data_IF_742047865287
#
_entry.id   IF_742047865287
#
_cell.length_a   1.000
_cell.length_b   1.000
_cell.length_c   1.000
_cell.angle_alpha   90.00
_cell.angle_beta   90.00
_cell.angle_gamma   90.00
#
_symmetry.space_group_name_H-M   'P 1'
#
loop_
_entity.id
_entity.type
_entity.pdbx_description
1 polymer ?
#
# COMPACT_ATOMS: atom_id res chain seq x y z
N UNK A 1 -16.85 8.30 9.67
CA UNK A 1 -16.42 8.33 10.97
C UNK A 1 -14.80 6.94 10.22
N UNK A 2 -14.01 7.09 11.09
CA UNK A 2 -13.12 6.02 11.05
C UNK A 2 -13.79 4.96 11.64
N UNK A 3 -13.41 3.63 11.02
CA UNK A 3 -13.92 2.75 10.82
C UNK A 3 -13.73 1.73 12.48
N UNK A 4 -14.46 1.31 13.08
CA UNK A 4 -14.41 0.76 14.76
C UNK A 4 -13.21 0.00 14.82
N UNK A 5 -12.28 -0.28 13.86
CA UNK A 5 -10.99 -0.79 14.01
C UNK A 5 -10.44 0.00 15.14
N UNK A 6 -8.88 -0.83 15.88
CA UNK A 6 -7.90 -0.31 16.33
C UNK A 6 -6.32 -0.53 15.52
N UNK A 7 -6.42 -0.30 14.17
CA UNK A 7 -5.44 -0.21 13.64
C UNK A 7 -3.89 0.23 14.32
N UNK A 8 -2.92 -0.52 14.09
CA UNK A 8 -1.72 0.15 14.88
C UNK A 8 -0.75 1.11 13.80
N UNK A 9 -1.40 1.06 12.70
CA UNK A 9 -0.68 2.34 11.69
C UNK A 9 -2.02 2.45 10.23
N UNK A 10 -1.94 3.72 10.73
CA UNK A 10 -2.88 4.29 9.11
C UNK A 10 -1.84 4.35 7.65
N UNK A 11 -2.76 4.31 7.34
CA UNK A 11 -1.61 4.53 5.12
C UNK A 11 -2.32 5.96 5.10
N UNK A 12 -1.71 7.19 4.53
CA UNK A 12 -2.16 8.55 4.15
C UNK A 12 -2.27 8.35 3.11
N UNK A 13 -3.08 8.15 2.36
CA UNK A 13 -3.37 7.35 0.86
C UNK A 13 -3.93 8.72 0.12
N UNK A 14 -3.23 9.36 -0.67
CA UNK A 14 -2.10 8.99 -1.54
C UNK A 14 -1.52 10.50 -1.70
N UNK A 15 0.08 11.20 -1.70
CA UNK A 15 0.60 11.92 -2.13
C UNK A 15 1.16 12.00 -3.42
N UNK A 16 1.05 12.50 -4.43
CA UNK A 16 0.94 12.37 -5.87
C UNK A 16 1.09 13.86 -5.99
N UNK A 17 1.60 14.02 -7.46
CA UNK A 17 2.15 15.25 -8.15
C UNK A 17 1.02 16.03 -8.35
N UNK A 18 1.08 17.54 -8.48
CA UNK A 18 -0.01 18.07 -8.52
C UNK A 18 0.14 18.76 -10.13
N UNK A 19 0.70 18.23 -10.89
CA UNK A 19 1.17 17.94 -12.19
C UNK A 19 2.44 19.15 -12.97
N UNK A 20 2.68 19.93 -12.07
CA UNK A 20 4.05 20.40 -11.83
C UNK A 20 4.93 19.87 -11.71
N UNK A 21 6.05 20.51 -11.94
CA UNK A 21 7.70 19.88 -11.35
C UNK A 21 7.81 19.47 -10.03
N UNK A 22 7.59 18.37 -9.56
CA UNK A 22 7.55 17.93 -8.46
C UNK A 22 7.44 18.97 -6.78
N UNK A 23 5.94 19.04 -7.53
CA UNK A 23 5.38 19.61 -6.05
C UNK A 23 4.23 18.69 -5.70
N UNK A 24 4.57 17.94 -4.38
CA UNK A 24 3.56 17.33 -3.53
C UNK A 24 2.50 17.52 -3.12
N UNK A 25 1.12 17.08 -3.54
CA UNK A 25 -0.11 17.27 -2.44
C UNK A 25 -1.23 16.08 -2.26
N UNK A 26 -1.67 16.41 -1.08
CA UNK A 26 -2.78 15.15 -0.31
C UNK A 26 -3.86 15.13 -1.49
N UNK A 27 -3.63 13.92 -2.59
CA UNK A 27 -4.75 13.75 -3.44
C UNK A 27 -4.56 14.05 -4.73
N UNK A 28 -3.70 15.37 -5.29
CA UNK A 28 -3.87 15.78 -6.40
C UNK A 28 -4.07 17.01 -5.82
N UNK A 29 -4.63 17.58 -4.82
CA UNK A 29 -5.85 18.25 -4.76
C UNK A 29 -5.73 18.92 -3.63
N UNK A 30 -5.24 18.76 -2.20
CA UNK A 30 -4.65 19.93 -1.27
C UNK A 30 -3.04 19.85 -1.11
N UNK A 31 -3.07 21.09 -0.70
CA UNK A 31 -1.55 21.51 -0.08
C UNK A 31 -1.00 20.69 0.70
N UNK A 32 0.25 20.43 0.56
CA UNK A 32 0.64 19.16 2.09
C UNK A 32 0.94 19.79 3.39
N UNK A 33 1.05 21.24 3.20
CA UNK A 33 0.62 21.95 4.56
C UNK A 33 -0.89 22.32 4.74
N UNK A 34 -1.89 21.62 4.05
CA UNK A 34 -3.35 22.15 3.89
C UNK A 34 -3.62 21.59 5.92
N UNK A 35 -3.99 22.99 6.45
CA UNK A 35 -4.49 23.04 8.24
C UNK A 35 -5.53 22.11 8.54
N UNK A 36 -6.64 21.72 7.71
CA UNK A 36 -7.78 20.64 7.56
C UNK A 36 -6.90 18.70 7.50
N UNK A 37 -6.31 18.88 6.46
CA UNK A 37 -5.51 17.65 6.52
C UNK A 37 -4.70 17.28 7.82
N UNK A 38 -3.89 18.00 8.19
CA UNK A 38 -3.19 18.47 9.41
C UNK A 38 -4.00 18.20 10.72
N UNK A 39 -4.90 18.72 10.77
CA UNK A 39 -6.04 18.61 11.83
C UNK A 39 -6.73 17.21 11.78
N UNK A 40 -7.18 16.53 10.13
CA UNK A 40 -7.69 15.02 9.94
C UNK A 40 -6.28 13.93 10.74
N UNK A 41 -5.08 14.49 10.62
CA UNK A 41 -3.85 13.26 10.77
C UNK A 41 -3.97 13.04 12.24
N UNK A 42 -3.53 14.73 12.26
CA UNK A 42 -3.88 14.49 13.99
C UNK A 42 -4.84 14.06 14.85
N UNK A 43 -5.94 13.93 14.69
CA UNK A 43 -7.32 13.17 14.81
C UNK A 43 -7.05 11.55 15.09
N UNK A 44 -6.30 10.85 13.64
CA UNK A 44 -5.76 9.73 13.84
C UNK A 44 -5.04 9.12 15.13
N UNK A 45 -3.84 10.02 15.22
CA UNK A 45 -2.81 9.87 16.03
C UNK A 45 -3.57 9.88 17.38
N UNK A 46 -4.52 10.24 17.64
CA UNK A 46 -4.99 10.38 19.10
C UNK A 46 -5.35 8.95 19.59
N UNK A 47 -5.61 8.05 18.47
CA UNK A 47 -6.22 6.83 18.28
C UNK A 47 -4.51 6.05 19.68
N UNK A 48 -3.44 6.33 19.46
CA UNK A 48 -2.04 5.69 19.34
C UNK A 48 -1.57 5.02 18.28
N UNK A 49 -2.54 5.27 16.72
CA UNK A 49 -1.81 4.79 15.60
C UNK A 49 -0.79 5.48 15.32
N UNK A 50 0.13 4.95 14.58
CA UNK A 50 1.28 5.56 14.12
C UNK A 50 0.53 6.20 12.64
N UNK A 51 1.01 6.55 11.70
CA UNK A 51 0.99 7.17 10.01
C UNK A 51 1.88 6.77 9.60
N UNK A 52 1.63 6.69 8.04
CA UNK A 52 2.53 6.48 6.81
C UNK A 52 2.10 7.24 6.04
N UNK A 53 2.96 7.85 5.31
CA UNK A 53 2.61 8.57 4.04
C UNK A 53 3.02 7.24 2.62
N UNK A 54 1.20 7.41 2.22
CA UNK A 54 1.53 6.43 0.86
C UNK A 54 2.16 7.15 -0.39
N UNK A 55 2.78 7.44 -0.98
CA UNK A 55 3.12 7.99 -2.81
C UNK A 55 2.43 7.24 -3.88
N UNK A 56 1.94 7.85 -4.74
CA UNK A 56 1.58 6.82 -5.90
C UNK A 56 0.15 6.42 -5.84
N UNK A 57 -0.38 5.64 -5.92
CA UNK A 57 -1.68 4.98 -6.38
C UNK A 57 -1.91 4.64 -7.60
N UNK A 58 -3.19 3.92 -7.80
CA UNK A 58 -3.46 3.58 -9.41
C UNK A 58 -4.14 5.05 -9.80
N UNK A 59 -4.00 6.42 -9.49
CA UNK A 59 -4.37 7.40 -10.26
C UNK A 59 -3.44 8.42 -9.82
N UNK A 60 -3.85 9.28 -10.44
CA UNK A 60 -2.89 10.81 -10.45
C UNK A 60 -1.73 10.54 -11.62
N UNK A 61 -0.55 11.63 -11.62
CA UNK A 61 0.90 11.45 -11.20
C UNK A 61 1.84 11.58 -10.32
N UNK A 62 2.48 9.85 -10.35
CA UNK A 62 3.27 9.69 -9.52
C UNK A 62 4.48 11.12 -8.98
N UNK A 63 5.02 11.09 -8.04
CA UNK A 63 6.24 11.78 -8.04
C UNK A 63 7.43 11.90 -8.65
N UNK A 64 7.95 10.96 -8.97
CA UNK A 64 9.10 10.53 -10.05
C UNK A 64 8.71 10.43 -11.41
N UNK A 65 7.50 10.76 -11.91
CA UNK A 65 7.24 11.07 -13.09
C UNK A 65 6.90 12.16 -13.61
N UNK A 66 7.21 13.20 -12.75
CA UNK A 66 7.55 14.63 -12.72
C UNK A 66 8.72 15.37 -12.34
N UNK A 67 9.46 14.95 -11.50
CA UNK A 67 10.21 15.25 -10.96
C UNK A 67 11.43 15.89 -11.69
N UNK A 68 12.11 16.49 -11.78
CA UNK A 68 13.60 16.66 -12.65
C UNK A 68 14.97 16.21 -12.10
N UNK A 69 15.40 15.60 -10.55
CA UNK A 69 16.11 15.09 -10.44
C UNK A 69 15.75 14.50 -8.80
N UNK A 70 16.69 13.54 -8.31
CA UNK A 70 16.59 13.02 -7.04
C UNK A 70 16.64 13.46 -5.94
N UNK A 71 17.12 14.49 -5.92
CA UNK A 71 17.66 15.70 -5.12
C UNK A 71 15.48 16.42 -4.58
N UNK A 72 15.28 16.52 -6.28
CA UNK A 72 13.71 17.44 -5.60
C UNK A 72 13.31 16.84 -5.22
N UNK A 73 12.86 15.29 -5.92
CA UNK A 73 12.47 14.26 -5.49
C UNK A 73 12.55 14.13 -3.57
N UNK A 74 13.20 13.38 -3.26
CA UNK A 74 13.89 13.86 -1.88
C UNK A 74 13.18 14.05 -1.26
N UNK A 75 13.26 15.84 -1.58
CA UNK A 75 12.80 17.28 -0.69
C UNK A 75 11.54 17.02 -0.92
N UNK A 76 10.54 16.24 -1.96
CA UNK A 76 9.61 16.28 -1.97
C UNK A 76 8.82 15.41 -1.00
N UNK A 77 9.08 14.08 -1.41
CA UNK A 77 9.15 13.17 -0.11
C UNK A 77 9.27 13.27 1.28
N UNK A 78 10.45 13.85 1.82
CA UNK A 78 10.15 14.52 2.98
C UNK A 78 9.49 15.70 3.51
N UNK A 79 9.28 16.45 2.11
CA UNK A 79 7.92 17.50 2.91
C UNK A 79 6.71 17.09 3.14
N UNK A 80 6.40 16.01 2.47
CA UNK A 80 5.09 15.12 2.91
C UNK A 80 5.42 14.27 4.01
N UNK A 81 6.55 13.87 4.90
CA UNK A 81 6.34 12.82 5.58
C UNK A 81 6.69 13.92 6.84
N UNK A 82 7.04 15.16 6.92
CA UNK A 82 6.66 15.79 8.25
C UNK A 82 5.85 17.07 7.88
N UNK A 83 5.45 16.92 7.32
CA UNK A 83 3.87 17.72 7.31
C UNK A 83 2.77 16.29 7.99
N UNK A 84 3.03 15.03 7.98
CA UNK A 84 2.33 13.95 8.33
C UNK A 84 3.02 13.79 9.90
N UNK A 85 4.29 14.28 10.65
CA UNK A 85 4.96 14.08 11.14
C UNK A 85 5.25 12.60 11.22
N UNK A 86 5.63 12.03 10.18
CA UNK A 86 5.73 10.32 9.82
C UNK A 86 7.33 10.08 9.41
N UNK A 87 7.33 9.02 9.96
CA UNK A 87 8.81 8.43 9.41
C UNK A 87 8.76 7.17 8.66
N UNK A 88 7.30 6.97 8.33
CA UNK A 88 7.09 5.51 7.59
C UNK A 88 6.68 6.08 6.47
N UNK A 89 7.05 5.92 5.61
CA UNK A 89 6.93 6.01 3.74
C UNK A 89 6.41 4.48 3.59
N UNK A 90 5.78 4.92 2.53
CA UNK A 90 5.19 3.92 1.03
C UNK A 90 4.75 4.45 -0.34
N UNK A 91 5.82 3.90 -0.59
CA UNK A 91 5.86 3.69 -2.40
C UNK A 91 4.64 2.66 -3.20
N UNK A 92 3.35 3.18 -3.53
CA UNK A 92 2.38 2.47 -3.56
C UNK A 92 2.40 2.60 -5.49
N UNK A 93 3.33 1.49 -5.70
CA UNK A 93 3.64 1.99 -7.36
C UNK A 93 3.18 1.07 -8.16
N UNK A 94 1.81 1.55 -8.83
CA UNK A 94 1.16 0.66 -10.18
C UNK A 94 1.20 0.89 -11.41
N UNK A 95 0.72 0.21 -12.50
CA UNK A 95 0.24 0.44 -13.71
C UNK A 95 1.81 1.06 -14.62
N UNK A 96 1.22 1.90 -15.52
CA UNK A 96 2.15 2.46 -16.14
C UNK A 96 3.93 3.02 -15.54
N UNK A 97 3.33 3.06 -14.50
CA UNK A 97 4.20 4.21 -13.90
C UNK A 97 5.60 3.19 -13.02
N UNK A 98 5.09 1.80 -13.08
CA UNK A 98 6.22 0.68 -13.05
C UNK A 98 7.22 0.47 -14.42
N UNK A 99 6.43 1.20 -15.84
CA UNK A 99 6.90 0.75 -16.64
C UNK A 99 8.48 1.78 -17.34
N UNK A 100 8.38 2.56 -16.61
CA UNK A 100 8.62 3.47 -16.48
C UNK A 100 10.18 3.89 -16.06
N UNK A 101 11.33 2.90 -16.15
CA UNK A 101 12.35 2.88 -16.02
C UNK A 101 13.18 3.90 -15.26
N UNK A 102 13.10 5.39 -16.03
CA UNK A 102 13.76 6.63 -15.81
C UNK A 102 13.00 7.02 -14.44
N UNK A 103 11.61 6.58 -14.18
CA UNK A 103 11.43 7.15 -13.09
C UNK A 103 11.51 6.13 -12.15
N UNK A 104 12.07 4.74 -12.32
CA UNK A 104 11.96 3.90 -11.31
C UNK A 104 13.28 4.16 -10.62
N UNK A 105 14.55 4.07 -11.49
CA UNK A 105 15.58 4.55 -10.86
C UNK A 105 16.12 6.20 -10.03
N UNK A 106 14.87 7.03 -10.90
CA UNK A 106 14.96 8.21 -10.28
C UNK A 106 14.70 7.97 -8.54
N UNK A 107 13.43 7.45 -8.31
CA UNK A 107 12.85 7.31 -7.23
C UNK A 107 13.50 6.38 -6.40
N UNK A 108 14.63 5.36 -6.47
CA UNK A 108 15.02 4.88 -5.85
C UNK A 108 16.77 5.23 -5.32
N UNK A 109 17.03 6.37 -6.64
CA UNK A 109 17.94 7.00 -5.61
C UNK A 109 17.47 8.23 -4.66
N UNK A 110 16.43 8.74 -5.09
CA UNK A 110 15.59 9.64 -4.09
C UNK A 110 15.29 9.20 -2.53
N UNK A 111 14.97 7.63 -2.91
CA UNK A 111 14.68 7.25 -1.58
C UNK A 111 15.82 6.94 -0.76
N UNK A 112 17.10 6.50 -1.64
CA UNK A 112 18.67 6.29 -0.81
C UNK A 112 19.21 7.53 -0.43
N UNK A 113 18.97 8.66 -0.86
CA UNK A 113 19.43 10.19 -0.28
C UNK A 113 18.09 10.51 0.73
N UNK A 114 16.96 9.92 1.09
CA UNK A 114 15.72 10.53 1.99
C UNK A 114 16.60 9.58 3.31
N UNK A 115 17.06 8.46 2.83
CA UNK A 115 17.42 7.53 4.29
C UNK A 115 18.67 8.08 4.52
N UNK A 116 19.58 8.91 3.77
CA UNK A 116 20.98 9.33 4.50
C UNK A 116 20.45 10.62 5.62
N UNK A 117 19.38 11.14 5.24
CA UNK A 117 19.28 12.53 5.93
C UNK A 117 17.98 12.33 6.95
N UNK A 118 17.77 10.96 7.00
CA UNK A 118 16.61 10.32 8.01
C UNK A 118 16.66 9.01 8.03
N UNK A 119 17.61 8.77 9.46
CA UNK A 119 18.13 7.60 9.94
C UNK A 119 16.98 6.50 10.60
N UNK A 120 15.83 7.10 10.44
CA UNK A 120 14.86 6.44 10.99
C UNK A 120 13.92 6.56 10.16
N UNK A 121 13.60 6.25 8.94
CA UNK A 121 12.61 6.17 7.86
C UNK A 121 12.76 4.59 7.14
N UNK A 122 11.33 4.02 7.94
CA UNK A 122 11.38 3.11 7.27
C UNK A 122 10.39 2.96 6.05
N UNK A 123 10.83 2.40 5.04
CA UNK A 123 10.58 2.46 3.92
C UNK A 123 9.62 0.69 3.46
N UNK A 124 8.45 0.77 2.98
CA UNK A 124 7.49 -0.20 2.36
C UNK A 124 7.71 0.61 0.22
N UNK A 125 7.35 -0.37 -0.10
CA UNK A 125 7.44 -1.00 -1.78
C UNK A 125 5.68 -1.20 -1.73
N UNK A 126 4.29 -1.01 -2.08
CA UNK A 126 3.41 -1.43 -2.44
C UNK A 126 2.90 -1.76 -3.87
N UNK A 127 3.20 -2.89 -4.25
CA UNK A 127 2.71 -3.35 -5.59
C UNK A 127 1.76 -3.90 -6.20
N UNK A 128 1.27 -3.91 -7.71
CA UNK A 128 0.08 -5.27 -7.33
C UNK A 128 0.83 -6.43 -7.57
N UNK A 129 0.17 -7.84 -7.38
CA UNK A 129 0.46 -9.14 -7.35
C UNK A 129 -0.15 -10.09 -7.88
N UNK A 130 0.27 -10.86 -9.03
CA UNK A 130 -1.05 -11.84 -9.31
C UNK A 130 -0.48 -13.24 -8.45
N UNK A 131 -1.11 -14.42 -8.49
CA UNK A 131 -1.05 -15.89 -8.23
C UNK A 131 0.51 -16.46 -7.97
N UNK A 132 0.68 -15.37 -9.83
CA UNK A 132 2.20 -16.14 -9.99
C UNK A 132 3.07 -15.48 -9.25
N UNK A 133 2.53 -14.16 -8.40
CA UNK A 133 4.05 -13.55 -7.99
C UNK A 133 3.61 -12.07 -8.14
N UNK A 134 4.86 -11.29 -8.15
CA UNK A 134 4.66 -9.67 -8.45
C UNK A 134 5.54 -10.13 -10.13
N UNK A 135 5.29 -9.17 -10.97
CA UNK A 135 6.07 -9.16 -12.36
C UNK A 135 6.94 -8.58 -12.50
N UNK A 136 7.58 -8.75 -13.62
CA UNK A 136 8.69 -8.65 -13.76
C UNK A 136 9.24 -6.92 -13.43
N UNK A 137 8.09 -6.09 -14.03
CA UNK A 137 8.35 -4.18 -13.54
C UNK A 137 8.13 -4.40 -12.41
N UNK A 138 7.70 -4.81 -11.29
CA UNK A 138 7.57 -4.65 -10.17
C UNK A 138 8.74 -5.57 -9.36
N UNK A 139 9.59 -6.31 -10.17
CA UNK A 139 10.80 -6.85 -9.61
C UNK A 139 12.00 -6.19 -9.91
N UNK A 140 11.67 -5.57 -10.82
CA UNK A 140 12.92 -4.54 -11.71
C UNK A 140 12.77 -3.40 -10.63
N UNK A 141 11.97 -2.60 -10.09
CA UNK A 141 11.76 -1.59 -9.14
C UNK A 141 12.22 -2.07 -7.90
N UNK A 142 12.17 -3.29 -7.42
CA UNK A 142 12.57 -3.89 -6.35
C UNK A 142 14.38 -3.39 -6.41
N UNK A 143 14.56 -4.60 -7.65
CA UNK A 143 15.63 -4.56 -8.12
C UNK A 143 16.60 -3.11 -7.55
N UNK A 144 16.14 -2.29 -8.72
CA UNK A 144 16.83 -1.04 -8.55
C UNK A 144 16.79 -0.03 -7.12
N UNK A 145 16.19 -0.70 -6.27
CA UNK A 145 16.28 -0.08 -4.88
C UNK A 145 17.39 -0.98 -3.90
N UNK A 146 17.10 -2.20 -4.58
CA UNK A 146 18.34 -2.69 -4.06
C UNK A 146 19.97 -2.27 -4.72
N UNK A 147 19.84 -2.38 -5.88
CA UNK A 147 21.22 -1.64 -6.34
C UNK A 147 21.56 0.00 -5.99
N UNK A 148 20.38 0.55 -5.21
CA UNK A 148 20.98 1.99 -5.50
C UNK A 148 21.06 2.09 -3.50
N UNK A 149 20.94 0.78 -3.14
CA UNK A 149 21.60 0.92 -1.42
C UNK A 149 19.91 1.07 -0.76
N UNK A 150 19.08 1.62 -0.97
CA UNK A 150 17.46 1.83 -0.23
C UNK A 150 16.95 0.31 0.67
N UNK A 151 17.28 1.08 2.29
CA UNK A 151 17.24 0.01 3.08
C UNK A 151 15.25 0.11 2.90
N UNK A 152 14.89 -1.19 2.12
CA UNK A 152 13.59 -1.57 2.19
C UNK A 152 13.55 -2.39 3.05
N UNK A 153 12.61 -1.91 4.12
CA UNK A 153 12.06 -2.95 5.37
C UNK A 153 10.65 -3.81 4.99
N UNK A 154 9.64 -3.36 4.23
CA UNK A 154 8.79 -4.06 4.17
C UNK A 154 8.54 -4.25 2.87
N UNK A 155 8.13 -5.18 1.60
CA UNK A 155 7.31 -4.85 0.41
C UNK A 155 6.31 -5.65 0.85
N UNK A 156 4.88 -4.89 0.48
CA UNK A 156 3.07 -4.95 0.51
C UNK A 156 2.75 -5.59 -0.60
N UNK A 157 2.29 -6.61 -0.47
CA UNK A 157 1.79 -6.71 -2.04
C UNK A 157 0.01 -6.73 -1.80
N UNK A 158 -0.29 -6.19 -3.23
CA UNK A 158 -1.55 -6.08 -3.10
C UNK A 158 -2.54 -7.37 -3.76
N UNK A 159 -3.20 -7.96 -2.61
CA UNK A 159 -3.81 -8.89 -2.74
C UNK A 159 -5.23 -8.90 -3.37
N UNK A 160 -5.54 -8.36 -4.46
CA UNK A 160 -6.67 -7.76 -4.88
C UNK A 160 -6.42 -7.55 -6.55
N UNK A 161 -7.45 -7.83 -7.16
CA UNK A 161 -8.00 -7.21 -8.71
C UNK A 161 -7.14 -8.28 -9.70
N UNK A 162 -7.43 -9.77 -9.45
CA UNK A 162 -6.62 -10.49 -10.16
C UNK A 162 -7.36 -11.12 -11.54
N UNK A 163 -8.31 -10.50 -12.25
CA UNK A 163 -8.67 -10.23 -13.25
C UNK A 163 -9.74 -11.72 -13.21
N UNK A 164 -10.78 -11.06 -14.65
CA UNK A 164 -11.64 -11.57 -14.57
C UNK A 164 -11.74 -13.53 -14.62
N UNK A 165 -10.53 -13.98 -14.82
CA UNK A 165 -10.16 -15.62 -15.75
C UNK A 165 -9.98 -16.26 -14.18
N UNK A 166 -9.80 -15.46 -13.15
CA UNK A 166 -9.70 -16.10 -11.87
C UNK A 166 -10.72 -15.91 -10.75
N UNK A 167 -11.86 -17.34 -10.93
CA UNK A 167 -12.93 -17.95 -10.52
C UNK A 167 -12.75 -18.73 -8.95
N UNK A 168 -12.07 -18.48 -8.39
CA UNK A 168 -11.48 -19.29 -7.74
C UNK A 168 -11.97 -18.64 -6.05
N UNK A 169 -11.39 -18.51 -4.75
CA UNK A 169 -11.47 -18.09 -3.60
C UNK A 169 -9.84 -16.96 -3.39
N UNK A 170 -10.68 -16.04 -3.02
CA UNK A 170 -9.94 -14.41 -3.26
C UNK A 170 -8.99 -15.05 -1.85
N UNK A 171 -9.51 -15.71 -0.80
CA UNK A 171 -8.14 -15.78 0.42
C UNK A 171 -7.33 -16.47 -0.01
N UNK A 172 -7.75 -17.52 -0.64
CA UNK A 172 -6.13 -18.94 -1.30
C UNK A 172 -5.80 -18.13 -2.84
N UNK A 173 -6.10 -17.02 -3.43
CA UNK A 173 -5.33 -16.30 -4.24
C UNK A 173 -4.65 -15.47 -3.21
N UNK A 174 -4.99 -14.39 -2.06
CA UNK A 174 -3.73 -14.14 -1.53
C UNK A 174 -2.90 -15.02 -1.18
N UNK A 175 -3.09 -15.99 -0.24
CA UNK A 175 -2.26 -17.06 0.00
C UNK A 175 -1.11 -17.27 -1.14
N UNK A 176 -1.74 -17.65 -1.77
CA UNK A 176 -0.76 -18.02 -3.14
C UNK A 176 0.19 -17.00 -3.49
N UNK A 177 -0.32 -15.82 -3.92
CA UNK A 177 0.44 -14.61 -4.50
C UNK A 177 1.21 -14.30 -3.16
N UNK A 178 0.91 -14.40 -1.80
CA UNK A 178 2.36 -14.16 -0.88
C UNK A 178 3.78 -15.59 -0.92
N UNK A 179 2.84 -16.64 -1.36
CA UNK A 179 4.34 -17.46 -1.52
C UNK A 179 4.83 -17.63 -2.66
N UNK A 180 4.42 -16.49 -3.71
CA UNK A 180 5.24 -16.92 -4.89
C UNK A 180 5.94 -15.54 -4.68
N UNK A 181 5.67 -14.22 -3.70
CA UNK A 181 6.00 -13.05 -3.65
C UNK A 181 7.38 -13.38 -2.68
N UNK A 182 6.64 -14.49 -1.83
CA UNK A 182 7.81 -14.67 -1.00
C UNK A 182 9.08 -15.04 -1.42
N UNK A 183 9.53 -16.24 -2.43
CA UNK A 183 10.32 -16.48 -3.25
C UNK A 183 11.23 -15.85 -3.53
N UNK A 184 10.41 -14.98 -4.49
CA UNK A 184 10.80 -13.62 -5.53
C UNK A 184 11.75 -12.75 -4.45
N UNK A 185 10.82 -12.01 -3.62
CA UNK A 185 11.87 -11.42 -2.18
C UNK A 185 12.98 -12.43 -1.70
N UNK A 186 12.99 -13.81 -1.50
CA UNK A 186 13.99 -13.92 -0.84
C UNK A 186 15.34 -14.00 -1.65
N UNK A 187 14.95 -13.80 -3.29
CA UNK A 187 15.80 -13.79 -4.35
C UNK A 187 16.45 -12.52 -4.17
N UNK A 188 15.60 -11.56 -4.51
CA UNK A 188 16.32 -10.44 -4.81
C UNK A 188 16.80 -9.66 -3.81
N UNK A 189 16.99 -9.96 -2.96
CA UNK A 189 16.80 -8.99 -1.18
C UNK A 189 18.12 -9.90 -0.86
N UNK A 190 18.11 -11.45 -1.68
CA UNK A 190 19.24 -12.27 -0.92
C UNK A 190 18.91 -12.81 0.76
N UNK A 191 17.61 -12.99 1.08
CA UNK A 191 17.20 -12.83 2.64
C UNK A 191 16.70 -14.62 2.73
N UNK A 192 16.92 -14.87 4.14
CA UNK A 192 16.27 -16.10 4.38
C UNK A 192 14.87 -16.23 4.29
N UNK A 193 14.15 -17.85 4.10
CA UNK A 193 12.84 -17.98 3.82
C UNK A 193 11.99 -16.82 4.66
N UNK A 194 12.80 -17.29 6.47
CA UNK A 194 12.40 -16.53 7.52
C UNK A 194 12.52 -15.04 7.43
N UNK A 195 13.84 -13.83 6.41
CA UNK A 195 13.48 -12.74 6.48
C UNK A 195 12.59 -12.35 5.16
N UNK A 196 12.41 -13.06 4.35
CA UNK A 196 11.70 -13.05 3.68
C UNK A 196 9.78 -12.74 3.84
N UNK A 197 9.64 -14.31 4.59
CA UNK A 197 8.65 -13.58 5.44
C UNK A 197 8.01 -11.97 6.32
N UNK A 198 9.09 -12.16 7.21
CA UNK A 198 9.17 -11.13 8.12
C UNK A 198 9.19 -9.71 7.55
N UNK A 199 9.47 -9.30 6.09
CA UNK A 199 9.54 -8.06 5.10
C UNK A 199 8.49 -8.41 4.15
N UNK A 200 7.83 -9.13 4.52
CA UNK A 200 6.61 -9.25 3.03
C UNK A 200 5.26 -8.92 4.25
N UNK A 201 4.23 -8.61 3.31
CA UNK A 201 3.26 -7.51 3.95
C UNK A 201 1.56 -8.14 2.84
N UNK A 202 0.51 -7.95 2.99
CA UNK A 202 -0.47 -8.56 2.33
C UNK A 202 -1.36 -7.02 2.94
N UNK A 203 -1.78 -6.42 1.27
CA UNK A 203 -3.18 -5.33 1.33
C UNK A 203 -4.32 -6.35 0.28
N UNK A 204 -5.43 -6.49 1.05
CA UNK A 204 -6.30 -6.99 0.55
C UNK A 204 -7.23 -6.15 -0.18
N UNK A 205 -8.14 -5.70 -1.23
CA UNK A 205 -9.02 -5.26 -1.10
C UNK A 205 -10.56 -5.77 -0.33
N UNK A 206 -10.99 -4.80 0.27
CA UNK A 206 -12.84 -5.65 1.29
C UNK A 206 -13.81 -5.71 0.60
N UNK A 207 -14.29 -7.13 0.23
CA UNK A 207 -15.51 -7.36 -0.31
C UNK A 207 -15.47 -6.85 -1.46
N UNK A 208 -16.49 -6.40 -2.59
CA UNK A 208 -16.19 -6.85 -3.71
C UNK A 208 -15.14 -5.59 -4.63
N UNK A 209 -14.30 -6.15 -5.15
CA UNK A 209 -13.45 -5.75 -6.09
C UNK A 209 -13.49 -4.97 -6.98
N UNK A 210 -12.46 -4.47 -7.99
CA UNK A 210 -12.67 -3.65 -9.14
C UNK A 210 -12.94 -4.58 -10.45
N UNK A 211 -12.34 -5.86 -10.04
CA UNK A 211 -13.01 -6.77 -11.14
C UNK A 211 -14.27 -7.82 -10.67
N UNK A 212 -14.78 -7.88 -12.22
CA UNK A 212 -16.07 -9.08 -12.44
C UNK A 212 -16.19 -10.16 -11.59
N UNK A 213 -16.55 -10.39 -10.57
CA UNK A 213 -16.74 -11.54 -9.91
C UNK A 213 -15.84 -12.03 -8.53
N UNK A 214 -15.36 -10.91 -8.34
CA UNK A 214 -13.82 -11.01 -7.20
C UNK A 214 -14.84 -10.26 -6.35
N UNK A 215 -14.79 -11.30 -4.91
CA UNK A 215 -15.42 -10.66 -3.70
C UNK A 215 -14.55 -10.90 -2.70
N UNK A 216 -13.74 -10.41 -1.69
CA UNK A 216 -13.12 -10.67 -0.81
C UNK A 216 -13.65 -10.82 0.25
N UNK A 217 -14.29 -11.87 0.97
CA UNK A 217 -14.81 -12.05 1.72
C UNK A 217 -14.52 -11.55 3.16
N UNK A 218 -15.33 -11.67 4.73
CA UNK A 218 -14.69 -12.19 6.62
C UNK A 218 -13.67 -13.54 6.40
N UNK A 219 -14.42 -14.63 5.67
CA UNK A 219 -13.77 -15.44 5.81
C UNK A 219 -12.24 -15.39 5.18
N UNK A 220 -12.03 -14.71 3.84
CA UNK A 220 -10.96 -14.76 3.58
C UNK A 220 -10.54 -13.60 4.15
N UNK A 221 -10.49 -13.07 4.90
CA UNK A 221 -10.03 -12.31 5.78
C UNK A 221 -9.11 -12.73 7.07
N UNK A 222 -10.24 -13.38 7.58
CA UNK A 222 -10.00 -14.52 8.72
C UNK A 222 -8.74 -15.58 8.38
N UNK A 223 -9.19 -16.17 7.23
CA UNK A 223 -7.97 -17.20 6.58
C UNK A 223 -6.33 -16.13 6.27
N UNK A 224 -6.26 -15.00 5.38
CA UNK A 224 -4.63 -14.43 5.32
C UNK A 224 -4.25 -13.73 7.00
N UNK A 225 -5.40 -13.86 7.88
CA UNK A 225 -4.74 -13.32 8.96
C UNK A 225 -4.44 -14.36 9.50
N UNK A 226 -4.97 -15.82 9.64
CA UNK A 226 -3.89 -17.06 10.44
C UNK A 226 -3.30 -17.61 9.38
N UNK A 227 -2.74 -17.08 8.38
CA UNK A 227 -2.15 -17.39 7.38
C UNK A 227 -0.72 -16.27 7.77
N UNK A 228 -0.90 -14.94 8.05
CA UNK A 228 -0.20 -14.24 8.05
C UNK A 228 0.43 -13.94 9.71
N UNK A 229 0.16 -14.82 10.37
CA UNK A 229 0.53 -15.69 12.06
C UNK A 229 1.12 -16.75 12.34
N UNK A 230 0.76 -17.42 11.13
CA UNK A 230 1.88 -18.70 11.18
C UNK A 230 2.91 -18.58 10.32
N UNK A 231 3.03 -17.94 9.25
CA UNK A 231 4.41 -17.51 8.17
C UNK A 231 5.19 -16.19 9.41
N UNK A 232 4.11 -15.17 9.79
CA UNK A 232 4.95 -14.02 10.31
C UNK A 232 5.43 -12.92 9.30
N UNK A 233 4.68 -12.80 9.16
CA UNK A 233 4.87 -11.38 7.76
C UNK A 233 4.34 -10.29 8.68
N UNK A 234 4.95 -9.31 8.10
CA UNK A 234 5.29 -8.31 8.71
C UNK A 234 3.84 -7.38 9.26
N UNK A 235 2.93 -7.44 8.01
CA UNK A 235 1.50 -7.05 8.94
C UNK A 235 0.57 -7.66 7.36
N UNK A 236 -0.88 -7.63 7.92
CA UNK A 236 -1.80 -7.32 7.16
C UNK A 236 -2.54 -6.03 6.92
N UNK A 237 -3.50 -5.22 5.88
CA UNK A 237 -3.94 -4.45 5.87
C UNK A 237 -4.94 -4.46 4.89
N UNK A 238 -5.69 -3.37 4.70
CA UNK A 238 -6.73 -3.47 4.03
C UNK A 238 -7.15 -2.27 3.24
N UNK A 239 -7.53 -2.26 1.77
CA UNK A 239 -8.16 -1.36 0.69
C UNK A 239 -9.37 -1.28 1.04
N UNK A 240 -10.19 -0.42 1.43
CA UNK A 240 -9.87 0.51 2.63
C UNK A 240 -10.84 0.94 3.76
N UNK A 241 -10.31 1.39 4.75
CA UNK A 241 -10.86 2.18 6.44
C UNK A 241 -12.20 2.64 5.98
N UNK A 242 -12.55 3.60 4.83
CA UNK A 242 -13.76 3.57 4.76
C UNK A 242 -14.87 2.53 4.02
N UNK A 243 -14.31 2.21 3.60
CA UNK A 243 -14.86 0.24 3.21
C UNK A 243 -15.59 -0.50 4.24
N UNK A 244 -15.18 -0.33 5.22
CA UNK A 244 -15.38 -1.51 6.33
C UNK A 244 -16.61 -1.04 6.63
N UNK A 245 -17.72 -0.85 6.16
CA UNK A 245 -19.18 -1.15 6.18
C UNK A 245 -19.70 -1.59 5.57
N UNK A 246 -21.34 -1.80 6.14
CA UNK A 246 -22.25 -2.84 4.97
C UNK A 246 -22.80 -1.04 4.28
N UNK A 247 -23.20 -1.31 2.83
CA UNK A 247 -23.39 -0.77 1.84
C UNK A 247 -25.05 -0.48 2.37
N UNK A 248 -26.03 0.67 2.15
CA UNK A 248 -26.89 1.12 2.38
C UNK A 248 -27.85 0.06 1.42
N UNK A 249 -29.16 -0.12 1.98
CA UNK A 249 -30.55 -0.89 1.51
C UNK A 249 -30.58 -0.11 -0.09
N UNK A 250 -30.30 -1.07 -1.11
CA UNK A 250 -30.37 -0.76 -2.52
C UNK A 250 -29.32 -0.10 -3.55
N UNK A 251 -28.05 -0.02 -2.75
CA UNK A 251 -26.85 0.30 -3.53
C UNK A 251 -26.35 -1.57 -4.06
N UNK A 252 -25.80 -1.13 -5.29
CA UNK A 252 -25.69 -2.42 -6.53
C UNK A 252 -24.49 -3.04 -5.94
N UNK A 253 -24.83 -3.77 -5.13
CA UNK A 253 -23.55 -4.97 -4.62
C UNK A 253 -22.61 -5.76 -4.92
N UNK A 254 -22.81 -5.52 -7.06
CA UNK A 254 -21.90 -6.25 -7.55
C UNK A 254 -20.86 -4.93 -8.79
N UNK A 255 -20.88 -3.83 -7.96
CA UNK A 255 -19.49 -2.96 -8.55
C UNK A 255 -18.83 -2.60 -7.15
N UNK A 256 -17.22 -2.25 -7.58
CA UNK A 256 -16.93 -1.70 -5.71
C UNK A 256 -16.97 -0.19 -5.76
N UNK A 257 -17.42 -0.38 -4.42
CA UNK A 257 -17.91 1.25 -4.33
C UNK A 257 -16.58 1.90 -3.00
N UNK A 258 -16.31 3.05 -3.32
CA UNK A 258 -15.38 3.92 -2.33
C UNK A 258 -15.96 3.81 -0.85
N UNK A 259 -16.81 3.98 -0.25
CA UNK A 259 -17.42 3.80 0.49
C UNK A 259 -18.25 3.03 1.82
N UNK A 260 -18.40 1.77 1.01
CA UNK A 260 -18.80 0.33 1.81
C UNK A 260 -18.20 -0.70 0.49
N UNK A 261 -18.32 -1.59 1.51
CA UNK A 261 -17.47 -2.98 0.92
C UNK A 261 -18.18 -3.88 0.00
N UNK A 262 -19.61 -3.71 -0.09
CA UNK A 262 -20.25 -4.56 -0.69
C UNK A 262 -21.24 -6.06 -0.02
N UNK A 263 -20.39 -6.36 0.74
CA UNK A 263 -20.67 -7.42 1.46
C UNK A 263 -21.88 -7.02 2.83
N UNK A 264 -22.52 -8.07 3.24
CA UNK A 264 -23.39 -7.52 4.65
C UNK A 264 -21.97 -7.69 5.65
N UNK A 265 -21.67 -7.30 6.76
CA UNK A 265 -21.04 -6.83 8.06
C UNK A 265 -21.48 -5.94 8.69
N UNK A 266 -20.70 -5.79 10.22
CA UNK A 266 -21.27 -4.77 10.99
C UNK A 266 -19.88 -3.81 10.34
N UNK A 267 -19.96 -2.68 10.94
CA UNK A 267 -19.00 -1.22 10.14
C UNK A 267 -17.58 -1.91 11.26
N UNK A 268 -15.98 -1.48 10.78
CA UNK A 268 -15.22 -2.37 11.37
C UNK A 268 -14.89 -4.05 11.40
N UNK A 269 -15.61 -4.74 10.60
CA UNK A 269 -15.39 -6.27 10.89
C UNK A 269 -14.63 -6.76 10.05
N UNK A 270 -13.75 -6.24 8.74
CA UNK A 270 -12.91 -6.31 8.48
C UNK A 270 -11.64 -6.04 9.56
N UNK A 271 -11.79 -4.88 9.49
CA UNK A 271 -10.41 -4.47 10.58
C UNK A 271 -10.23 -5.76 11.79
N UNK A 272 -11.31 -6.11 12.51
CA UNK A 272 -11.96 -6.88 13.50
C UNK A 272 -11.26 -8.15 13.22
N UNK A 273 -11.01 -9.00 11.96
CA UNK A 273 -10.88 -9.71 11.54
C UNK A 273 -9.30 -9.62 11.14
N UNK A 274 -9.02 -8.61 10.68
CA UNK A 274 -6.96 -8.36 10.17
C UNK A 274 -6.70 -8.04 11.46
N UNK A 275 -7.41 -7.90 12.51
CA UNK A 275 -6.45 -7.41 13.88
C UNK A 275 -5.85 -8.84 14.82
N UNK A 276 -7.15 -9.92 14.71
CA UNK A 276 -6.56 -10.60 15.37
C UNK A 276 -7.76 -10.99 16.60
#
# INVERSE_FOLDING_TARGET
MDPAGSPSTYNLAFVISDGSDCTPKWNGTYAIGNSAVASRISALKESGASVRVSFGGASGKELAETCSSASKLAEAYGAALDAAGATLADFDIEGDTLTDSASVELRSQAIALLQKDRSDLSVSFTLPVMPAGLDDDSIALLESANDNSVQVATVNIMTMNYGSSYDGDMGDYALTSAEAAHDQLADVFGLSSKGAWQGLALTSMIGVNDVDNETFTLADAAQVRSFAEEKGVAWVSMWSTFRDQQCDDGSKSNDAATDCSGVKQTSGAFAEAFAG
#
